data_IF_591886488160
#
_entry.id   IF_591886488160
#
_cell.length_a   1.000
_cell.length_b   1.000
_cell.length_c   1.000
_cell.angle_alpha   90.00
_cell.angle_beta   90.00
_cell.angle_gamma   90.00
#
_symmetry.space_group_name_H-M   'P 1'
#
loop_
_entity.id
_entity.type
_entity.pdbx_description
1 polymer ?
#
# COMPACT_ATOMS: atom_id res chain seq x y z
N UNK A 1 52.15 14.14 9.71
CA UNK A 1 52.92 13.93 11.23
C UNK A 1 51.20 12.58 11.85
N UNK A 2 51.36 11.62 12.17
CA UNK A 2 50.24 11.40 12.99
C UNK A 2 51.02 10.70 14.24
N UNK A 3 49.57 10.93 15.22
CA UNK A 3 49.96 11.19 16.56
C UNK A 3 48.88 10.35 17.56
N UNK A 4 49.06 10.07 18.77
CA UNK A 4 48.09 9.64 19.96
C UNK A 4 47.29 10.61 20.28
N UNK A 5 46.39 11.32 20.05
CA UNK A 5 44.99 11.68 21.36
C UNK A 5 44.35 11.08 21.90
N UNK A 6 43.71 11.99 22.76
CA UNK A 6 42.42 11.31 24.01
C UNK A 6 41.00 10.64 23.07
N UNK A 7 41.11 11.08 21.45
CA UNK A 7 40.24 10.40 20.89
C UNK A 7 40.44 9.74 19.54
N UNK A 8 41.81 9.46 19.59
CA UNK A 8 42.36 8.21 18.68
C UNK A 8 43.50 9.29 18.65
N UNK A 9 43.69 8.44 16.44
CA UNK A 9 45.01 8.88 16.15
C UNK A 9 44.88 9.86 15.49
N UNK A 10 45.53 11.15 15.30
CA UNK A 10 45.40 12.31 14.41
C UNK A 10 46.14 12.30 13.31
N UNK A 11 45.97 12.18 12.27
CA UNK A 11 46.59 12.45 11.21
C UNK A 11 46.94 14.49 11.37
N UNK A 12 47.99 14.93 10.74
CA UNK A 12 48.39 16.09 10.41
C UNK A 12 49.02 16.38 9.54
N UNK A 13 48.80 16.60 8.38
CA UNK A 13 49.67 17.03 6.95
C UNK A 13 49.05 17.92 6.23
N UNK A 14 49.97 18.29 5.52
CA UNK A 14 50.80 19.14 4.17
C UNK A 14 50.52 18.69 3.07
N UNK A 15 50.28 17.78 2.23
CA UNK A 15 49.68 16.94 1.21
C UNK A 15 51.05 17.37 0.12
N UNK A 16 50.43 18.97 -0.09
CA UNK A 16 51.67 20.08 -0.93
C UNK A 16 52.41 20.68 -0.63
N UNK A 17 53.49 20.16 -0.05
CA UNK A 17 54.29 20.86 1.24
C UNK A 17 53.66 21.89 2.01
N UNK A 18 55.30 22.93 2.00
CA UNK A 18 54.94 23.91 3.58
C UNK A 18 53.92 24.65 3.09
N UNK A 19 53.87 25.44 2.01
CA UNK A 19 52.73 26.34 1.84
C UNK A 19 51.25 25.75 1.30
N UNK A 20 51.34 24.42 1.38
CA UNK A 20 50.42 23.84 0.94
C UNK A 20 48.70 23.63 2.22
N UNK A 21 47.75 23.04 1.92
CA UNK A 21 46.75 23.11 2.37
C UNK A 21 46.94 21.75 3.60
N UNK A 22 46.54 22.74 5.05
CA UNK A 22 46.97 21.61 6.08
C UNK A 22 45.63 20.74 6.19
N UNK A 23 45.67 19.60 6.43
CA UNK A 23 44.78 18.48 6.59
C UNK A 23 44.73 18.03 8.00
N UNK A 24 43.81 18.15 8.76
CA UNK A 24 44.02 17.46 9.92
C UNK A 24 42.55 16.68 10.14
N UNK A 25 42.66 15.56 10.76
CA UNK A 25 41.64 14.29 10.95
C UNK A 25 42.19 13.61 11.67
N UNK A 26 41.51 12.81 12.47
CA UNK A 26 41.45 11.68 13.93
C UNK A 26 40.38 10.61 13.18
N UNK A 27 41.01 9.32 13.45
CA UNK A 27 40.99 8.03 13.32
C UNK A 27 40.93 7.13 14.17
N UNK A 28 39.95 6.29 14.39
CA UNK A 28 40.33 5.80 15.47
C UNK A 28 41.49 3.97 15.82
N UNK A 29 42.17 4.03 14.85
CA UNK A 29 43.18 2.81 14.76
C UNK A 29 44.36 3.60 14.06
N UNK A 30 45.62 3.31 14.67
CA UNK A 30 46.65 4.27 13.81
C UNK A 30 47.00 3.14 12.24
N UNK A 31 46.45 2.25 11.22
CA UNK A 31 45.84 1.72 10.54
C UNK A 31 45.55 2.03 9.70
N UNK A 32 44.38 3.07 9.93
CA UNK A 32 43.94 3.78 9.49
C UNK A 32 44.18 5.23 9.14
N UNK A 33 44.98 6.08 9.98
CA UNK A 33 45.15 6.96 10.02
C UNK A 33 46.70 7.17 8.65
N UNK A 34 47.40 5.74 9.03
CA UNK A 34 48.45 5.70 7.96
C UNK A 34 48.26 5.18 6.52
N UNK A 35 47.38 4.48 6.06
CA UNK A 35 46.65 4.58 4.80
C UNK A 35 45.98 5.75 4.43
N UNK A 36 45.24 6.72 5.20
CA UNK A 36 44.87 8.02 4.71
C UNK A 36 45.43 9.20 4.72
N UNK A 37 46.65 9.27 5.28
CA UNK A 37 48.17 9.68 5.14
C UNK A 37 48.65 9.07 3.45
N UNK A 38 48.64 8.34 3.65
CA UNK A 38 49.38 7.70 2.16
C UNK A 38 48.49 7.67 0.69
N UNK A 39 47.48 7.42 1.42
CA UNK A 39 46.24 7.85 -0.12
C UNK A 39 46.42 9.67 -0.41
N UNK A 40 45.98 10.31 -0.06
CA UNK A 40 45.91 11.59 0.73
C UNK A 40 47.45 12.19 0.09
N UNK A 41 48.45 11.97 -0.03
CA UNK A 41 50.00 12.29 0.16
C UNK A 41 50.02 11.94 -1.39
N UNK A 42 49.68 10.19 -2.43
CA UNK A 42 49.20 10.35 -3.53
C UNK A 42 48.67 11.08 -4.29
N UNK A 43 47.67 11.22 -3.80
CA UNK A 43 46.57 11.68 -4.61
C UNK A 43 47.78 13.14 -5.38
N UNK A 44 47.99 14.18 -3.97
CA UNK A 44 48.29 15.29 -4.71
C UNK A 44 49.46 15.26 -5.48
N UNK A 45 50.35 14.27 -4.76
CA UNK A 45 51.18 13.64 -5.98
C UNK A 45 51.20 14.07 -7.57
N UNK A 46 49.59 13.26 -7.87
CA UNK A 46 48.95 12.87 -8.73
C UNK A 46 48.36 14.49 -9.00
N UNK A 47 48.73 15.66 -8.50
CA UNK A 47 48.16 16.97 -8.95
C UNK A 47 46.43 17.04 -8.28
N UNK A 48 46.06 15.82 -7.55
CA UNK A 48 44.61 15.76 -6.90
C UNK A 48 44.21 16.30 -6.23
N UNK A 49 43.79 17.59 -5.84
CA UNK A 49 44.06 18.25 -4.38
C UNK A 49 43.20 17.22 -3.47
N UNK A 50 43.63 17.12 -2.13
CA UNK A 50 42.44 16.60 -1.29
C UNK A 50 41.03 17.51 -1.02
N UNK A 51 40.21 17.18 -1.43
CA UNK A 51 39.08 17.65 -1.14
C UNK A 51 38.05 17.17 0.13
N UNK A 52 37.72 17.18 1.13
CA UNK A 52 37.14 16.09 1.92
C UNK A 52 35.71 16.02 1.22
N UNK A 53 35.18 14.87 1.38
CA UNK A 53 33.56 14.48 1.19
C UNK A 53 32.69 15.59 1.12
N UNK A 54 31.82 16.47 0.65
CA UNK A 54 31.34 17.49 1.26
C UNK A 54 30.14 16.29 2.18
N UNK A 55 30.07 16.59 3.03
CA UNK A 55 29.08 16.27 4.31
C UNK A 55 27.91 16.15 3.34
N UNK A 56 26.70 15.20 3.10
CA UNK A 56 25.80 15.61 2.66
C UNK A 56 24.80 16.70 3.76
N UNK A 57 24.25 17.31 3.29
CA UNK A 57 23.22 17.99 4.39
C UNK A 57 21.71 18.21 4.23
N UNK A 58 21.31 17.71 3.14
CA UNK A 58 19.83 17.22 3.36
C UNK A 58 19.49 16.33 4.49
N UNK A 59 18.38 17.35 4.78
CA UNK A 59 17.28 16.55 5.15
C UNK A 59 16.15 15.47 5.30
N UNK A 60 15.51 14.46 5.93
CA UNK A 60 14.93 13.84 5.42
C UNK A 60 13.54 14.19 4.51
N UNK A 61 13.34 15.60 4.37
CA UNK A 61 12.23 16.59 3.95
C UNK A 61 12.54 16.27 2.46
N UNK A 62 13.80 16.92 2.41
CA UNK A 62 14.75 17.07 1.02
C UNK A 62 14.92 15.96 0.20
N UNK A 63 15.30 15.10 0.93
CA UNK A 63 14.78 13.28 -0.08
C UNK A 63 13.54 12.83 -0.34
N UNK A 64 12.54 13.11 0.45
CA UNK A 64 10.86 13.18 0.14
C UNK A 64 10.43 14.02 -0.93
N UNK A 65 10.90 15.25 -0.63
CA UNK A 65 10.39 16.63 -1.81
C UNK A 65 11.21 15.76 -3.29
N UNK A 66 12.39 15.52 -3.34
CA UNK A 66 13.28 14.64 -4.49
C UNK A 66 12.64 13.83 -5.12
N UNK A 67 12.05 12.81 -4.34
CA UNK A 67 11.17 11.71 -4.67
C UNK A 67 9.85 11.77 -5.18
N UNK A 68 9.13 12.69 -4.80
CA UNK A 68 7.54 13.38 -5.03
C UNK A 68 8.07 14.02 -6.58
N UNK A 69 9.35 14.74 -6.57
CA UNK A 69 9.12 16.04 -7.95
C UNK A 69 9.89 14.67 -9.08
N UNK A 70 10.30 14.14 -8.81
CA UNK A 70 11.22 12.99 -10.03
C UNK A 70 10.19 11.45 -10.18
N UNK A 71 9.32 11.58 -9.02
CA UNK A 71 8.33 10.39 -9.19
C UNK A 71 7.21 10.57 -8.88
N UNK A 72 6.92 10.42 -7.10
CA UNK A 72 5.65 10.54 -6.72
C UNK A 72 4.70 11.28 -7.22
N UNK A 73 4.86 12.31 -7.97
CA UNK A 73 4.20 13.30 -8.72
C UNK A 73 2.80 12.81 -9.82
N UNK A 74 3.82 11.44 -10.16
CA UNK A 74 2.91 10.46 -11.57
C UNK A 74 2.04 9.68 -10.80
N UNK A 75 1.63 9.67 -9.52
CA UNK A 75 0.98 8.30 -8.43
C UNK A 75 -0.31 9.34 -8.62
N UNK A 76 -1.16 8.52 -9.13
CA UNK A 76 -2.94 8.50 -8.59
C UNK A 76 -2.63 9.46 -7.20
N UNK A 77 -2.60 9.07 -6.51
CA UNK A 77 -3.12 9.60 -5.15
C UNK A 77 -1.66 9.89 -4.38
N UNK A 78 -0.79 10.94 -5.53
CA UNK A 78 0.07 12.21 -5.17
C UNK A 78 0.05 12.96 -3.96
N UNK A 79 -1.05 13.63 -3.92
CA UNK A 79 -0.90 14.57 -2.96
C UNK A 79 -1.33 13.99 -1.66
N UNK A 80 -2.13 12.61 -1.36
CA UNK A 80 -2.25 11.83 -0.20
C UNK A 80 -0.89 11.80 0.39
N UNK A 81 -0.12 10.96 -0.63
CA UNK A 81 1.12 10.53 -0.82
C UNK A 81 1.76 11.47 0.00
N UNK A 82 2.21 12.75 -0.58
CA UNK A 82 3.19 14.01 -0.01
C UNK A 82 2.94 14.23 1.33
N UNK A 83 1.58 14.35 1.41
CA UNK A 83 0.82 14.78 2.71
C UNK A 83 1.31 14.18 3.84
N UNK A 84 0.89 11.90 3.56
CA UNK A 84 1.63 11.29 4.39
C UNK A 84 3.21 11.37 4.53
N UNK A 85 3.59 11.14 3.73
CA UNK A 85 5.35 11.36 4.00
C UNK A 85 5.95 12.73 5.02
N UNK A 86 4.86 13.94 4.25
CA UNK A 86 5.23 14.92 5.14
C UNK A 86 5.19 15.01 6.76
N UNK A 87 3.93 14.36 6.96
CA UNK A 87 3.67 13.78 8.46
C UNK A 87 4.32 12.90 9.04
N UNK A 88 5.38 11.99 8.32
CA UNK A 88 6.24 10.59 8.73
C UNK A 88 7.25 11.26 9.09
N UNK A 89 7.95 12.72 8.09
CA UNK A 89 9.30 13.38 8.55
C UNK A 89 9.03 14.38 9.52
N UNK A 90 7.80 14.69 9.56
CA UNK A 90 7.75 16.10 10.87
C UNK A 90 7.67 14.72 12.26
N UNK A 91 7.02 13.60 11.95
CA UNK A 91 7.50 12.86 13.57
C UNK A 91 8.39 12.73 13.93
N UNK A 92 9.44 12.25 12.84
CA UNK A 92 10.74 11.90 12.87
C UNK A 92 11.51 13.15 13.11
N UNK A 93 11.16 14.36 13.13
CA UNK A 93 11.92 15.48 13.71
C UNK A 93 13.00 16.62 12.37
N UNK A 94 12.52 15.83 11.44
CA UNK A 94 13.08 15.96 10.24
C UNK A 94 15.14 16.05 10.16
N UNK A 95 14.91 14.90 10.49
CA UNK A 95 16.59 15.29 11.03
C UNK A 95 17.20 15.31 9.59
N UNK A 96 19.09 15.76 9.57
CA UNK A 96 19.51 15.24 8.72
C UNK A 96 19.57 13.24 8.24
N UNK A 97 19.09 13.91 6.78
CA UNK A 97 19.35 12.25 6.14
C UNK A 97 20.20 11.40 6.87
N UNK A 98 21.47 11.42 6.41
CA UNK A 98 22.63 10.92 6.95
C UNK A 98 22.69 10.81 8.34
N UNK A 99 22.37 11.25 9.10
CA UNK A 99 22.28 10.94 10.96
C UNK A 99 21.07 9.60 11.21
N UNK A 100 20.01 9.36 9.93
CA UNK A 100 19.34 8.29 10.09
C UNK A 100 20.29 6.73 10.82
N UNK A 101 20.01 6.34 11.79
CA UNK A 101 20.25 4.85 11.48
C UNK A 101 19.05 3.56 11.17
N UNK A 102 19.56 2.50 11.45
CA UNK A 102 18.33 1.10 11.71
C UNK A 102 18.03 1.22 12.87
N UNK A 103 18.56 1.75 13.96
CA UNK A 103 18.07 2.06 15.20
C UNK A 103 17.28 3.32 15.56
N UNK A 104 17.39 4.52 14.88
CA UNK A 104 16.20 4.99 14.64
C UNK A 104 14.67 4.72 13.58
N UNK A 105 15.01 4.34 12.62
CA UNK A 105 14.12 3.83 12.33
C UNK A 105 13.31 2.60 13.05
N UNK A 106 13.79 1.88 13.68
CA UNK A 106 13.32 0.81 14.70
C UNK A 106 12.78 1.55 15.99
N UNK A 107 13.51 2.47 16.46
CA UNK A 107 12.36 3.45 17.45
C UNK A 107 11.93 3.94 16.83
N UNK A 108 11.36 4.55 15.32
CA UNK A 108 10.40 5.15 14.94
C UNK A 108 9.12 4.09 14.78
N UNK A 109 9.27 3.02 14.50
CA UNK A 109 8.62 1.76 14.68
C UNK A 109 8.35 2.16 15.75
N UNK A 110 8.69 1.93 17.51
CA UNK A 110 8.05 1.35 18.73
C UNK A 110 7.21 2.79 18.64
N UNK A 111 7.64 4.07 18.60
CA UNK A 111 6.92 5.26 18.84
C UNK A 111 5.49 5.37 17.75
N UNK A 112 5.64 4.23 16.66
CA UNK A 112 3.84 4.22 16.11
C UNK A 112 3.17 2.87 16.91
N UNK A 113 4.16 1.71 17.36
CA UNK A 113 3.37 1.21 18.25
C UNK A 113 2.53 1.75 19.37
N UNK A 114 3.49 2.45 20.13
CA UNK A 114 3.03 3.27 21.60
C UNK A 114 1.73 4.23 20.98
N UNK A 115 1.39 4.72 20.07
CA UNK A 115 0.64 5.24 19.35
C UNK A 115 -0.69 4.61 19.04
N UNK A 116 -0.95 3.31 19.51
CA UNK A 116 -1.64 2.03 18.94
C UNK A 116 -2.43 2.07 17.73
N UNK A 117 -1.52 2.02 16.48
CA UNK A 117 -1.82 2.26 15.31
C UNK A 117 -1.40 0.97 14.84
N UNK A 118 -2.55 0.40 13.86
CA UNK A 118 -2.25 -0.95 13.14
C UNK A 118 -1.13 -1.36 12.75
N UNK A 119 -0.49 -3.07 12.62
CA UNK A 119 0.52 -3.42 12.36
C UNK A 119 0.37 -2.81 10.76
N UNK A 120 -0.37 -2.86 9.86
CA UNK A 120 -0.83 -2.22 8.53
C UNK A 120 -0.43 -1.02 8.38
N UNK A 121 -0.77 -0.63 9.23
CA UNK A 121 0.18 1.53 8.42
C UNK A 121 1.01 1.09 9.28
N UNK A 122 1.59 0.79 10.32
CA UNK A 122 3.17 1.06 10.13
C UNK A 122 3.75 0.59 9.35
N UNK A 123 3.43 -1.28 8.98
CA UNK A 123 4.39 -1.41 7.70
C UNK A 123 4.22 -0.60 6.52
N UNK A 124 3.18 0.12 6.09
CA UNK A 124 3.09 1.45 5.19
C UNK A 124 4.04 2.64 5.96
N UNK A 125 3.66 2.24 6.77
CA UNK A 125 4.78 4.07 7.14
C UNK A 125 5.93 4.07 7.04
N UNK A 126 6.78 2.74 7.33
CA UNK A 126 8.25 2.46 7.19
C UNK A 126 8.60 2.14 5.50
N UNK A 127 7.50 1.51 4.66
CA UNK A 127 7.44 1.14 3.17
C UNK A 127 7.50 2.43 2.87
N UNK A 128 7.18 3.72 3.12
CA UNK A 128 6.69 4.71 2.35
C UNK A 128 8.66 5.85 2.49
N UNK A 129 9.30 5.26 3.78
CA UNK A 129 10.13 5.96 4.03
C UNK A 129 11.26 5.06 3.82
N UNK A 130 11.34 3.67 2.98
CA UNK A 130 12.55 2.75 2.42
C UNK A 130 12.01 3.28 1.08
N UNK A 131 11.05 3.64 0.38
CA UNK A 131 11.01 3.86 -0.64
C UNK A 131 11.70 5.22 -1.09
N UNK A 132 11.45 6.48 -0.34
CA UNK A 132 12.28 7.71 -0.80
C UNK A 132 13.79 7.28 -0.81
N UNK A 133 14.01 6.24 0.13
CA UNK A 133 15.61 6.13 0.33
C UNK A 133 16.34 5.22 -1.53
N UNK A 134 15.73 4.19 -1.44
CA UNK A 134 15.86 3.17 -2.35
C UNK A 134 15.06 4.19 -3.85
N UNK A 135 14.88 5.19 -4.32
CA UNK A 135 14.46 5.79 -5.10
C UNK A 135 15.72 6.62 -5.28
N UNK A 136 16.19 7.54 -4.12
CA UNK A 136 17.45 7.96 -4.43
C UNK A 136 18.78 7.66 -4.29
N UNK A 137 19.04 6.39 -4.05
CA UNK A 137 19.94 5.21 -4.45
C UNK A 137 19.86 5.09 -5.79
N UNK A 138 18.65 4.27 -6.10
CA UNK A 138 18.73 4.08 -7.32
C UNK A 138 19.24 5.60 -8.66
N UNK A 139 18.62 6.68 -8.35
CA UNK A 139 18.94 7.57 -9.03
C UNK A 139 20.20 8.54 -8.72
N UNK A 140 21.12 7.80 -8.05
CA UNK A 140 22.79 7.57 -7.81
C UNK A 140 22.62 9.25 -7.16
N UNK A 141 21.68 9.66 -6.13
CA UNK A 141 21.41 10.57 -5.66
C UNK A 141 21.56 10.54 -3.90
N UNK A 142 21.86 9.26 -3.93
CA UNK A 142 22.05 8.82 -2.63
C UNK A 142 23.19 8.02 -2.24
N UNK A 143 24.36 8.08 -1.81
CA UNK A 143 25.37 7.34 -1.73
C UNK A 143 25.73 6.85 -0.77
N UNK A 144 24.98 6.84 0.17
CA UNK A 144 24.90 5.34 1.63
C UNK A 144 23.73 4.52 1.68
N UNK A 145 24.01 3.74 2.54
CA UNK A 145 22.66 2.63 2.97
C UNK A 145 21.54 3.26 3.20
N UNK A 146 20.49 2.22 3.08
CA UNK A 146 19.10 2.81 3.17
C UNK A 146 19.19 2.40 4.82
N UNK A 147 18.21 3.17 5.60
CA UNK A 147 18.26 3.33 6.85
C UNK A 147 17.43 1.97 7.36
N UNK A 148 15.90 2.17 6.38
CA UNK A 148 14.92 1.34 6.57
C UNK A 148 15.39 0.27 6.05
N UNK A 149 16.15 -0.30 5.37
CA UNK A 149 16.26 -1.70 4.66
C UNK A 149 15.85 -2.91 5.20
N UNK A 150 16.40 -3.10 6.79
CA UNK A 150 16.75 -4.34 7.26
C UNK A 150 15.57 -4.28 8.18
N UNK A 151 14.59 -3.53 8.17
CA UNK A 151 13.30 -3.55 9.27
C UNK A 151 12.75 -4.68 8.72
N UNK A 152 12.19 -5.99 9.57
CA UNK A 152 11.12 -6.74 9.03
C UNK A 152 9.96 -5.93 9.09
N UNK A 153 8.80 -6.57 8.42
CA UNK A 153 7.28 -6.19 8.48
C UNK A 153 6.76 -6.98 9.64
N UNK A 154 5.91 -6.41 10.47
CA UNK A 154 5.24 -6.19 11.52
C UNK A 154 4.30 -7.63 10.85
N UNK A 155 4.24 -8.61 11.66
CA UNK A 155 3.02 -9.54 11.19
C UNK A 155 2.17 -9.36 11.15
N UNK A 156 1.37 -9.11 10.10
CA UNK A 156 -0.09 -9.23 10.08
C UNK A 156 -1.08 -10.44 10.71
N UNK A 157 -2.18 -10.72 11.36
CA UNK A 157 -2.60 -11.47 11.33
C UNK A 157 -3.70 -11.75 10.41
N UNK A 158 -3.72 -12.99 9.66
CA UNK A 158 -4.57 -13.20 8.41
C UNK A 158 -5.73 -13.34 9.35
N UNK A 159 -6.74 -12.74 8.92
CA UNK A 159 -8.38 -12.40 9.14
C UNK A 159 -9.12 -12.28 8.74
N UNK A 160 -9.77 -13.80 8.81
CA UNK A 160 -11.23 -14.19 7.28
C UNK A 160 -11.92 -12.74 7.62
N UNK A 161 -12.07 -12.13 5.69
CA UNK A 161 -13.25 -11.72 5.86
C UNK A 161 -14.23 -11.46 6.34
N UNK A 162 -15.25 -11.02 7.11
CA UNK A 162 -16.46 -11.25 7.68
C UNK A 162 -17.79 -11.04 6.48
N UNK A 163 -18.50 -11.42 6.20
CA UNK A 163 -19.59 -12.25 5.72
C UNK A 163 -20.95 -11.78 6.35
N UNK A 164 -21.77 -11.56 5.20
CA UNK A 164 -23.47 -11.93 6.06
C UNK A 164 -24.00 -12.78 5.76
N UNK A 165 -24.77 -13.88 6.83
CA UNK A 165 -25.83 -14.40 6.30
C UNK A 165 -27.10 -14.06 5.41
N UNK A 166 -27.53 -14.94 5.18
CA UNK A 166 -28.91 -14.68 4.25
C UNK A 166 -29.87 -14.13 4.96
N UNK A 167 -30.55 -14.04 6.34
CA UNK A 167 -30.61 -13.60 7.59
C UNK A 167 -30.42 -12.05 7.67
N UNK A 168 -29.10 -12.19 7.83
CA UNK A 168 -28.73 -10.71 8.03
C UNK A 168 -28.55 -9.90 6.73
N UNK A 169 -28.11 -10.46 5.47
CA UNK A 169 -29.08 -9.61 4.04
C UNK A 169 -30.10 -9.17 4.61
N UNK A 170 -31.17 -10.03 4.56
CA UNK A 170 -32.44 -10.03 4.53
C UNK A 170 -33.21 -7.89 5.04
N UNK A 171 -32.56 -8.77 6.54
CA UNK A 171 -32.34 -7.29 7.72
C UNK A 171 -31.91 -6.32 7.60
N UNK A 172 -30.21 -6.61 6.56
CA UNK A 172 -29.92 -5.20 6.23
C UNK A 172 -30.76 -4.34 5.20
N UNK A 173 -31.40 -5.38 4.29
CA UNK A 173 -32.04 -4.67 3.44
C UNK A 173 -33.61 -4.34 3.29
N UNK A 174 -33.97 -4.86 4.44
CA UNK A 174 -35.31 -4.12 5.23
C UNK A 174 -34.77 -3.11 5.94
N UNK A 175 -33.62 -2.49 6.35
CA UNK A 175 -33.10 -1.75 6.80
C UNK A 175 -32.59 0.23 6.09
N UNK A 176 -32.50 -0.99 5.02
CA UNK A 176 -31.87 0.20 3.52
C UNK A 176 -32.96 0.71 2.71
N UNK A 177 -34.15 -0.06 3.39
CA UNK A 177 -35.34 0.39 2.49
C UNK A 177 -36.07 1.46 3.18
N UNK A 178 -35.56 1.48 4.45
CA UNK A 178 -36.34 3.17 5.54
C UNK A 178 -35.38 3.92 4.96
N UNK A 179 -34.66 3.95 4.59
CA UNK A 179 -33.61 5.17 4.36
C UNK A 179 -34.05 6.29 3.13
N UNK A 180 -34.18 7.13 3.43
CA UNK A 180 -34.15 8.36 2.93
C UNK A 180 -33.20 8.81 1.64
N UNK A 181 -32.37 7.97 1.51
CA UNK A 181 -31.84 7.75 0.16
C UNK A 181 -31.73 6.93 -0.80
N UNK A 182 -32.53 7.54 -1.68
CA UNK A 182 -33.11 6.50 -2.70
C UNK A 182 -32.38 5.75 -3.63
N UNK A 183 -30.97 5.86 -3.41
CA UNK A 183 -29.78 5.44 -3.96
C UNK A 183 -29.17 3.97 -3.15
N UNK A 184 -28.89 4.38 -2.01
CA UNK A 184 -28.59 2.97 -1.19
C UNK A 184 -29.01 1.63 -1.39
N UNK A 185 -29.89 1.47 -1.43
CA UNK A 185 -30.45 -0.15 -2.01
C UNK A 185 -30.14 -0.42 -3.26
N UNK A 186 -30.26 0.46 -4.51
CA UNK A 186 -29.67 -0.01 -5.76
C UNK A 186 -28.15 -0.17 -5.49
N UNK A 187 -27.34 0.58 -4.77
CA UNK A 187 -26.13 0.38 -4.96
C UNK A 187 -25.58 -0.59 -3.98
N UNK A 188 -26.03 -1.19 -2.79
CA UNK A 188 -25.92 -2.07 -1.80
C UNK A 188 -26.10 -3.54 -2.94
N UNK A 189 -27.42 -3.26 -3.75
CA UNK A 189 -27.51 -4.67 -4.73
C UNK A 189 -26.46 -5.16 -5.36
N UNK A 190 -26.38 -3.70 -6.11
CA UNK A 190 -25.07 -4.00 -6.83
C UNK A 190 -23.80 -4.43 -6.53
N UNK A 191 -23.37 -3.90 -5.06
CA UNK A 191 -22.20 -4.16 -4.38
C UNK A 191 -22.24 -6.01 -3.88
N UNK A 192 -23.86 -6.66 -3.32
CA UNK A 192 -24.27 -7.79 -3.14
C UNK A 192 -24.42 -8.59 -4.42
N UNK A 193 -24.41 -8.83 -5.28
CA UNK A 193 -24.90 -9.39 -6.94
C UNK A 193 -23.96 -9.14 -7.38
N UNK A 194 -22.66 -8.54 -7.34
CA UNK A 194 -21.43 -8.58 -8.56
C UNK A 194 -20.21 -8.09 -7.83
N UNK A 195 -20.07 -8.26 -6.46
CA UNK A 195 -18.71 -8.25 -5.86
C UNK A 195 -18.11 -6.76 -5.81
N UNK A 196 -19.11 -5.86 -6.16
CA UNK A 196 -18.17 -4.43 -6.30
C UNK A 196 -18.20 -3.86 -5.28
N UNK A 197 -16.51 -2.69 -5.53
CA UNK A 197 -16.73 -1.91 -4.11
C UNK A 197 -17.59 -1.39 -3.68
N UNK A 198 -18.12 -0.58 -2.88
CA UNK A 198 -18.89 0.18 -2.77
C UNK A 198 -18.82 1.77 -3.60
N UNK A 199 -17.28 1.90 -3.69
CA UNK A 199 -16.83 3.11 -4.77
C UNK A 199 -17.38 3.32 -6.28
N UNK A 200 -16.76 1.41 -6.28
CA UNK A 200 -17.14 1.54 -7.92
C UNK A 200 -18.56 1.61 -8.50
N UNK A 201 -19.27 0.88 -7.27
CA UNK A 201 -20.80 0.71 -7.45
C UNK A 201 -21.31 2.32 -7.87
N UNK A 202 -21.28 3.05 -6.66
CA UNK A 202 -22.00 4.35 -6.32
C UNK A 202 -21.29 5.33 -6.97
N UNK A 203 -19.84 5.07 -7.67
CA UNK A 203 -19.56 6.17 -9.19
C UNK A 203 -20.12 5.40 -10.57
N UNK A 204 -21.08 4.69 -10.70
CA UNK A 204 -21.30 4.05 -11.82
C UNK A 204 -21.77 5.19 -12.84
N UNK A 205 -21.71 4.79 -14.02
CA UNK A 205 -22.34 5.82 -14.64
C UNK A 205 -22.77 4.87 -16.10
N UNK A 206 -23.93 5.57 -16.30
CA UNK A 206 -24.99 4.86 -16.93
C UNK A 206 -24.51 3.82 -18.46
N UNK A 207 -23.50 4.79 -19.22
CA UNK A 207 -22.98 4.45 -20.15
C UNK A 207 -22.24 3.10 -19.91
N UNK A 208 -21.87 2.68 -19.11
CA UNK A 208 -21.63 1.17 -18.43
C UNK A 208 -22.20 0.12 -18.60
N UNK A 209 -24.03 0.62 -18.39
CA UNK A 209 -24.58 -0.19 -17.70
C UNK A 209 -25.84 -0.82 -19.57
N UNK A 210 -25.14 -1.61 -19.95
CA UNK A 210 -25.54 -2.07 -21.04
C UNK A 210 -26.00 -3.98 -21.24
N UNK A 211 -26.72 -3.98 -22.00
CA UNK A 211 -27.11 -5.48 -22.23
C UNK A 211 -27.33 -6.49 -21.07
N UNK A 212 -28.29 -6.05 -19.96
CA UNK A 212 -28.20 -6.87 -18.58
C UNK A 212 -26.62 -6.95 -17.90
N UNK A 213 -25.82 -6.06 -18.31
CA UNK A 213 -24.37 -6.18 -17.68
C UNK A 213 -24.06 -4.66 -16.98
N UNK A 214 -22.81 -4.89 -15.95
CA UNK A 214 -22.26 -3.66 -15.65
C UNK A 214 -20.81 -3.78 -15.87
N UNK A 215 -20.46 -2.55 -16.03
CA UNK A 215 -18.60 -2.45 -17.11
C UNK A 215 -18.20 -1.38 -15.94
N UNK A 216 -17.07 -2.25 -14.86
CA UNK A 216 -16.48 -1.67 -13.94
C UNK A 216 -15.26 -1.09 -14.26
N UNK A 217 -15.42 0.57 -14.98
CA UNK A 217 -13.75 0.78 -15.47
C UNK A 217 -13.09 1.53 -14.39
N UNK A 218 -12.14 1.83 -14.36
CA UNK A 218 -10.64 2.80 -13.94
C UNK A 218 -10.88 2.38 -12.62
N UNK A 219 -10.79 0.72 -12.14
CA UNK A 219 -11.14 0.55 -10.89
C UNK A 219 -9.68 0.89 -10.15
N UNK A 220 -9.32 0.60 -8.78
CA UNK A 220 -8.50 1.20 -8.07
C UNK A 220 -7.15 0.72 -8.42
N UNK A 221 -7.20 -0.92 -9.43
CA UNK A 221 -6.17 -1.47 -9.73
C UNK A 221 -6.06 -1.49 -11.32
N UNK A 222 -6.65 -0.54 -12.15
CA UNK A 222 -6.92 -0.25 -13.34
C UNK A 222 -7.47 -0.94 -14.55
N UNK A 223 -7.87 -2.19 -13.95
CA UNK A 223 -8.53 -3.03 -14.70
C UNK A 223 -9.55 -2.96 -14.99
N UNK A 224 -10.36 -2.61 -16.16
CA UNK A 224 -11.92 -2.80 -16.20
C UNK A 224 -12.42 -4.39 -15.94
N UNK A 225 -13.55 -4.67 -15.58
CA UNK A 225 -14.34 -5.80 -15.36
C UNK A 225 -15.93 -5.37 -16.17
N UNK A 226 -16.64 -6.34 -16.82
CA UNK A 226 -17.75 -6.53 -17.04
C UNK A 226 -17.89 -7.57 -15.94
N UNK A 227 -19.50 -7.66 -15.60
CA UNK A 227 -20.02 -8.85 -14.54
C UNK A 227 -21.93 -8.41 -15.16
N UNK A 228 -21.97 -9.61 -15.16
CA UNK A 228 -23.57 -9.71 -15.58
C UNK A 228 -24.61 -9.59 -14.44
N UNK A 229 -25.65 -9.23 -14.50
CA UNK A 229 -26.34 -8.56 -13.82
C UNK A 229 -27.99 -9.10 -13.83
N UNK A 230 -28.97 -9.21 -13.11
CA UNK A 230 -29.90 -9.89 -12.83
C UNK A 230 -31.35 -9.37 -13.81
N UNK A 231 -32.43 -9.30 -14.73
CA UNK A 231 -32.58 -8.08 -15.57
C UNK A 231 -33.65 -7.31 -15.23
N UNK A 232 -34.13 -7.69 -13.79
CA UNK A 232 -34.85 -6.74 -13.01
C UNK A 232 -33.74 -5.40 -11.93
N UNK A 233 -32.34 -6.11 -11.84
CA UNK A 233 -32.29 -5.39 -11.33
C UNK A 233 -31.61 -4.16 -12.44
N UNK A 234 -31.08 -4.58 -13.91
CA UNK A 234 -30.69 -3.79 -14.90
C UNK A 234 -31.74 -2.88 -15.46
N UNK A 235 -33.51 -3.16 -15.14
CA UNK A 235 -34.02 -2.03 -15.42
C UNK A 235 -34.26 -0.85 -14.34
N UNK A 236 -34.49 -1.53 -13.18
CA UNK A 236 -34.80 -0.46 -11.97
C UNK A 236 -33.10 0.26 -11.92
N UNK A 237 -31.84 0.36 -12.59
CA UNK A 237 -30.93 1.12 -12.56
C UNK A 237 -31.48 1.64 -13.65
N UNK A 238 -31.63 1.58 -15.11
CA UNK A 238 -32.15 1.79 -16.13
C UNK A 238 -33.00 3.08 -15.20
N UNK A 239 -34.17 2.80 -15.39
CA UNK A 239 -35.21 3.71 -14.87
C UNK A 239 -35.01 4.32 -13.61
N UNK A 240 -34.03 4.09 -12.58
CA UNK A 240 -33.54 5.43 -11.41
C UNK A 240 -32.27 6.50 -12.39
N UNK A 241 -31.22 5.86 -13.48
CA UNK A 241 -30.28 6.59 -13.50
C UNK A 241 -30.54 7.57 -14.98
N UNK A 242 -30.12 8.31 -15.52
CA UNK A 242 -30.06 9.26 -16.45
C UNK A 242 -29.75 8.44 -17.91
N UNK A 243 -29.87 8.74 -18.79
CA UNK A 243 -29.19 8.03 -19.94
C UNK A 243 -27.56 8.10 -20.00
N UNK A 244 -27.11 9.44 -19.68
CA UNK A 244 -25.36 9.24 -19.94
C UNK A 244 -25.51 10.11 -18.82
N UNK A 245 -24.48 9.54 -18.22
CA UNK A 245 -23.64 9.99 -16.79
C UNK A 245 -23.93 9.98 -15.57
N UNK A 246 -24.06 10.04 -14.12
CA UNK A 246 -24.03 8.93 -12.69
C UNK A 246 -25.55 8.71 -12.72
N UNK A 247 -25.07 7.34 -12.26
CA UNK A 247 -26.73 6.58 -11.92
C UNK A 247 -26.72 7.15 -10.65
N UNK A 248 -25.61 7.44 -9.58
CA UNK A 248 -26.07 7.67 -8.36
C UNK A 248 -25.22 9.31 -8.23
N UNK A 249 -25.93 10.11 -8.51
CA UNK A 249 -25.45 11.73 -8.19
C UNK A 249 -24.85 11.86 -6.90
N UNK A 250 -25.46 11.84 -5.65
CA UNK A 250 -26.02 11.66 -4.61
C UNK A 250 -24.27 10.42 -3.65
N UNK A 251 -24.06 10.96 -2.65
CA UNK A 251 -23.53 9.79 -1.92
C UNK A 251 -24.36 9.33 -0.98
N UNK A 252 -24.37 7.69 -0.73
CA UNK A 252 -25.08 7.17 -0.33
C UNK A 252 -24.18 6.49 1.25
N UNK A 253 -22.87 6.26 1.02
CA UNK A 253 -22.35 5.64 2.09
C UNK A 253 -22.77 5.50 3.77
N UNK A 254 -22.90 7.16 3.73
CA UNK A 254 -23.81 7.76 5.14
C UNK A 254 -24.98 6.72 5.13
N UNK A 255 -25.91 6.84 4.26
CA UNK A 255 -27.04 6.05 4.89
C UNK A 255 -26.74 4.43 5.11
N UNK A 256 -26.41 3.61 3.90
CA UNK A 256 -25.64 2.13 4.49
C UNK A 256 -25.09 2.27 5.61
N UNK A 257 -24.13 3.57 6.41
CA UNK A 257 -23.17 2.60 7.11
C UNK A 257 -24.77 3.06 8.68
N UNK A 258 -25.37 3.62 8.71
CA UNK A 258 -26.85 3.84 9.34
C UNK A 258 -27.51 3.09 9.39
N UNK A 259 -27.45 1.70 8.00
CA UNK A 259 -28.61 1.02 8.33
C UNK A 259 -27.89 -0.35 8.88
N UNK A 260 -26.68 -0.24 8.34
CA UNK A 260 -25.76 -1.63 9.17
C UNK A 260 -25.83 -1.45 10.68
N UNK A 261 -25.73 -0.44 10.59
CA UNK A 261 -25.79 0.40 12.49
C UNK A 261 -27.14 -0.24 13.17
N UNK A 262 -28.44 -0.01 12.50
CA UNK A 262 -29.96 -0.02 12.56
C UNK A 262 -30.09 -1.66 13.34
N UNK A 263 -29.43 -2.62 11.70
CA UNK A 263 -29.64 -4.08 11.74
C UNK A 263 -29.26 -4.49 12.83
N UNK A 264 -28.18 -4.34 13.35
CA UNK A 264 -27.77 -4.92 14.88
C UNK A 264 -26.09 -5.64 14.35
N UNK A 265 -26.03 -5.43 12.89
CA UNK A 265 -25.25 -6.32 12.34
C UNK A 265 -23.69 -5.66 13.20
N UNK A 266 -22.61 -6.16 13.48
CA UNK A 266 -21.37 -5.99 14.39
C UNK A 266 -20.52 -6.53 12.74
N UNK A 267 -19.24 -6.08 12.83
CA UNK A 267 -18.68 -5.82 11.87
C UNK A 267 -16.98 -5.48 12.76
N UNK A 268 -15.78 -6.37 12.08
CA UNK A 268 -14.94 -6.01 12.37
C UNK A 268 -14.39 -4.13 12.32
N UNK A 269 -14.18 -3.70 12.13
CA UNK A 269 -13.14 -2.20 12.31
C UNK A 269 -12.56 -1.85 10.89
N UNK A 270 -13.40 -1.45 9.62
CA UNK A 270 -12.50 -1.37 9.04
C UNK A 270 -13.16 -2.21 7.30
N UNK A 271 -14.07 -2.93 8.06
CA UNK A 271 -14.72 -4.13 6.87
C UNK A 271 -16.16 -3.76 6.44
N UNK A 272 -16.72 -2.40 7.47
CA UNK A 272 -17.72 -2.46 6.24
C UNK A 272 -17.96 -1.51 4.82
N UNK A 273 -16.94 -1.21 4.33
CA UNK A 273 -17.20 -0.29 3.06
C UNK A 273 -16.81 -1.94 1.76
N UNK A 274 -16.60 -3.01 2.36
CA UNK A 274 -16.47 -3.95 1.71
C UNK A 274 -16.75 -5.43 2.34
N UNK A 275 -17.77 -5.20 3.14
CA UNK A 275 -18.88 -6.09 3.53
C UNK A 275 -19.67 -7.02 2.68
N UNK A 276 -20.69 -6.44 2.20
CA UNK A 276 -21.22 -6.58 0.43
C UNK A 276 -20.65 -7.25 -0.56
N UNK A 277 -18.87 -7.09 -0.57
CA UNK A 277 -18.19 -7.77 -1.72
C UNK A 277 -17.53 -9.10 -0.99
N UNK A 278 -17.42 -8.93 0.28
CA UNK A 278 -16.94 -10.36 0.62
C UNK A 278 -18.31 -11.02 1.30
N UNK A 279 -19.49 -10.63 1.54
CA UNK A 279 -20.84 -11.61 1.21
C UNK A 279 -20.62 -12.38 -0.36
N UNK A 280 -20.47 -11.11 -1.09
CA UNK A 280 -20.76 -12.20 -2.33
C UNK A 280 -19.95 -13.12 -2.44
N UNK A 281 -18.53 -12.88 -2.53
CA UNK A 281 -17.41 -13.87 -2.51
C UNK A 281 -17.41 -14.86 -1.49
N UNK A 282 -17.97 -15.45 -0.54
CA UNK A 282 -18.06 -15.91 0.39
C UNK A 282 -19.08 -16.87 -0.20
N UNK A 283 -20.61 -16.50 -0.26
CA UNK A 283 -22.06 -17.10 -1.04
C UNK A 283 -21.44 -17.70 -2.03
N UNK A 284 -20.77 -17.00 -3.04
CA UNK A 284 -20.74 -17.69 -4.66
C UNK A 284 -19.57 -18.29 -4.20
N UNK A 285 -18.27 -19.07 -3.68
CA UNK A 285 -18.06 -20.11 -3.41
C UNK A 285 -18.85 -21.05 -2.46
N UNK A 286 -19.12 -21.05 -1.43
CA UNK A 286 -20.34 -21.66 -0.43
C UNK A 286 -20.94 -22.30 -1.61
N UNK A 287 -21.67 -21.86 -2.72
CA UNK A 287 -22.46 -22.24 -3.86
C UNK A 287 -21.83 -23.35 -4.84
N UNK A 288 -20.48 -23.24 -4.67
CA UNK A 288 -20.11 -24.06 -5.63
C UNK A 288 -18.95 -23.49 -6.82
N UNK A 289 -18.75 -21.92 -6.75
CA UNK A 289 -18.46 -21.05 -7.44
C UNK A 289 -17.17 -21.36 -7.90
N UNK A 290 -16.60 -21.32 -8.93
CA UNK A 290 -15.31 -21.26 -9.43
C UNK A 290 -14.50 -20.30 -8.98
N UNK A 291 -13.43 -20.59 -8.37
CA UNK A 291 -12.42 -19.62 -7.50
C UNK A 291 -11.68 -18.54 -8.80
N UNK A 292 -11.20 -19.15 -10.06
CA UNK A 292 -11.01 -18.44 -11.07
C UNK A 292 -11.59 -17.11 -11.93
N UNK A 293 -12.72 -18.05 -11.28
CA UNK A 293 -14.10 -16.62 -11.96
C UNK A 293 -14.99 -15.75 -11.28
N UNK A 294 -14.50 -16.59 -9.91
CA UNK A 294 -14.16 -15.23 -8.47
C UNK A 294 -13.44 -14.43 -8.76
N UNK A 295 -12.42 -14.83 -8.99
CA UNK A 295 -10.85 -13.31 -9.59
C UNK A 295 -11.36 -12.90 -10.28
N UNK A 296 -12.10 -13.38 -11.61
CA UNK A 296 -12.08 -12.07 -12.93
C UNK A 296 -13.20 -11.23 -12.08
N UNK A 297 -14.34 -11.88 -11.23
CA UNK A 297 -15.35 -10.82 -10.92
C UNK A 297 -15.06 -10.16 -10.54
N UNK A 298 -13.99 -10.26 -9.22
CA UNK A 298 -13.33 -9.43 -8.26
C UNK A 298 -12.85 -8.18 -8.50
N UNK A 299 -11.73 -8.83 -9.93
CA UNK A 299 -10.73 -7.84 -10.12
C UNK A 299 -9.67 -7.96 -9.29
N UNK A 300 -9.38 -9.14 -8.87
CA UNK A 300 -8.46 -9.23 -8.10
C UNK A 300 -7.05 -9.39 -8.80
N UNK A 301 -5.82 -8.70 -8.67
CA UNK A 301 -4.58 -8.92 -9.44
C UNK A 301 -3.90 -10.72 -9.50
N UNK A 302 -3.67 -11.05 -7.95
CA UNK A 302 -3.13 -12.38 -7.97
C UNK A 302 -4.43 -13.21 -6.75
N UNK A 303 -4.07 -14.39 -7.80
CA UNK A 303 -5.03 -15.58 -6.83
C UNK A 303 -4.96 -15.57 -5.46
N UNK A 304 -3.90 -14.98 -4.66
CA UNK A 304 -3.87 -15.20 -3.43
C UNK A 304 -4.84 -14.44 -2.57
N UNK A 305 -5.37 -13.26 -3.54
CA UNK A 305 -6.47 -12.24 -3.05
C UNK A 305 -7.68 -12.98 -2.75
N UNK A 306 -7.80 -14.17 -4.17
CA UNK A 306 -9.23 -14.99 -3.77
C UNK A 306 -9.15 -15.89 -2.97
N UNK A 307 -8.00 -16.47 -2.37
CA UNK A 307 -7.13 -17.60 -2.26
C UNK A 307 -7.98 -17.43 -1.06
N UNK A 308 -8.58 -16.38 -0.15
CA UNK A 308 -9.02 -15.95 1.34
C UNK A 308 -10.46 -16.99 1.66
N UNK A 309 -11.17 -17.05 -0.05
CA UNK A 309 -12.47 -17.59 0.23
C UNK A 309 -12.84 -19.29 -0.27
N UNK A 310 -11.45 -19.68 -0.70
CA UNK A 310 -11.15 -20.71 -0.90
C UNK A 310 -11.84 -22.17 -0.05
N UNK A 311 -11.43 -21.88 0.94
CA UNK A 311 -11.93 -22.99 2.06
C UNK A 311 -13.36 -22.87 2.49
N UNK A 312 -14.58 -21.93 2.08
CA UNK A 312 -15.98 -21.96 1.75
C UNK A 312 -16.48 -22.94 0.98
N UNK A 313 -15.80 -23.47 -0.16
CA UNK A 313 -15.96 -24.64 -1.30
C UNK A 313 -16.28 -25.43 -0.65
N UNK A 314 -17.38 -25.76 -1.00
CA UNK A 314 -17.66 -27.87 -1.27
C UNK A 314 -16.85 -28.47 -1.39
N UNK A 315 -16.60 -29.36 -0.40
CA UNK A 315 -15.31 -30.33 -0.63
C UNK A 315 -15.88 -31.27 -1.99
N UNK A 316 -15.23 -30.94 -2.69
CA UNK A 316 -15.10 -31.72 -4.59
C UNK A 316 -14.51 -33.01 -4.74
N UNK A 317 -13.83 -33.12 -3.54
CA UNK A 317 -12.49 -34.37 -4.04
C UNK A 317 -13.39 -35.72 -4.88
N UNK A 318 -14.64 -35.66 -4.39
CA UNK A 318 -15.80 -36.71 -4.94
C UNK A 318 -15.90 -36.59 -6.91
N UNK A 319 -15.50 -35.10 -7.13
CA UNK A 319 -15.74 -34.81 -8.46
C UNK A 319 -14.54 -35.08 -8.98
N UNK A 320 -13.27 -35.79 -8.57
CA UNK A 320 -12.12 -36.62 -9.32
C UNK A 320 -12.82 -37.67 -9.94
N UNK A 321 -13.35 -38.48 -9.26
CA UNK A 321 -14.43 -39.34 -10.08
C UNK A 321 -14.84 -39.47 -11.18
N UNK A 322 -15.36 -38.33 -11.15
CA UNK A 322 -16.89 -37.44 -11.82
C UNK A 322 -16.37 -36.75 -13.64
N UNK A 323 -15.15 -35.94 -13.15
CA UNK A 323 -14.24 -35.42 -14.58
C UNK A 323 -12.70 -35.96 -14.40
N UNK A 324 -12.40 -36.81 -13.70
CA UNK A 324 -11.23 -37.30 -13.96
C UNK A 324 -11.65 -39.04 -15.12
N UNK A 325 -10.23 -38.87 -16.07
CA UNK A 325 -10.39 -40.05 -17.10
C UNK A 325 -10.46 -41.27 -16.24
N UNK A 326 -11.38 -42.14 -16.85
CA UNK A 326 -11.74 -43.41 -17.26
C UNK A 326 -10.68 -44.21 -17.31
N UNK A 327 -10.07 -45.28 -16.96
CA UNK A 327 -8.95 -46.10 -17.60
C UNK A 327 -9.71 -46.83 -18.61
N UNK A 328 -9.63 -46.79 -19.84
CA UNK A 328 -10.08 -48.25 -20.40
C UNK A 328 -10.02 -49.60 -19.90
N UNK A 329 -10.73 -50.36 -19.76
CA UNK A 329 -10.86 -51.91 -19.41
C UNK A 329 -10.32 -52.28 -18.18
N UNK A 330 -11.56 -52.36 -17.07
CA UNK A 330 -12.16 -53.08 -16.03
C UNK A 330 -13.51 -53.75 -16.47
#
# INVERSE_FOLDING_TARGET
>A
MIRKVKTGWQVDIRPDGTFGRRIRKTFKTQGEAKRFEAVTRAKAAAGEDYRPPRRDKRRLWDLAQLWYDMHGATLRDNRSRLGKLRQLVDLMGNPLAISITPADAARFRQKRLDQGLSPNTINHDISYLRAVFNFAIRMNEWQHDNPFAKLQALRLPEREPSFLSEDQISRLFQELSQSRNKHVVLIASICLTTGARWSEAQTLRAEFLREGRITFVNTKNGRTRTVPIDQDLFQRLKDHGPEVGRVFPQDAYLAFTRALDRSGIELPKGQRTHVLRHTFASHFMMNGGNLLTLQKILGHQSIQMTMRYAHLSPDHLSEAVKFGPTAPGL
#
